data_IF_249455318988
#
_entry.id   IF_249455318988
#
_cell.length_a   1.000
_cell.length_b   1.000
_cell.length_c   1.000
_cell.angle_alpha   90.00
_cell.angle_beta   90.00
_cell.angle_gamma   90.00
#
_symmetry.space_group_name_H-M   'P 1'
#
loop_
_entity.id
_entity.type
_entity.pdbx_description
1 polymer ?
#
# COMPACT_ATOMS: atom_id res chain seq x y z
N UNK A 1 43.50 23.29 52.59
CA UNK A 1 42.54 22.58 52.42
C UNK A 1 42.20 22.22 50.52
N UNK A 2 42.30 21.04 50.07
CA UNK A 2 41.84 20.88 48.49
C UNK A 2 40.60 20.14 48.74
N UNK A 3 39.60 20.23 48.86
CA UNK A 3 38.36 18.86 48.41
C UNK A 3 36.86 19.42 47.23
N UNK A 4 37.22 19.64 46.56
CA UNK A 4 35.75 19.65 45.48
C UNK A 4 36.27 19.77 44.18
N UNK A 5 36.97 18.89 43.65
CA UNK A 5 37.03 18.82 42.24
C UNK A 5 37.12 17.23 41.64
N UNK A 6 36.62 16.26 42.67
CA UNK A 6 36.19 15.08 42.02
C UNK A 6 34.88 14.77 42.09
N UNK A 7 33.61 15.52 41.80
CA UNK A 7 32.69 14.99 41.99
C UNK A 7 31.86 15.67 40.72
N UNK A 8 32.69 16.36 39.81
CA UNK A 8 31.90 16.87 38.71
C UNK A 8 31.82 15.92 37.24
N UNK A 9 32.87 14.99 37.56
CA UNK A 9 33.51 14.32 36.27
C UNK A 9 32.49 13.22 36.45
N UNK A 10 31.96 12.48 36.97
CA UNK A 10 30.75 11.61 37.11
C UNK A 10 29.52 11.90 36.67
N UNK A 11 28.97 12.97 36.66
CA UNK A 11 27.55 13.32 36.17
C UNK A 11 27.12 13.55 34.69
N UNK A 12 28.52 13.98 34.10
CA UNK A 12 28.15 13.90 33.03
C UNK A 12 28.75 12.98 31.83
N UNK A 13 29.45 11.99 32.12
CA UNK A 13 29.26 10.75 31.75
C UNK A 13 27.89 10.05 31.23
N UNK A 14 27.10 9.91 33.09
CA UNK A 14 25.66 9.35 33.08
C UNK A 14 24.77 9.88 32.57
N UNK A 15 24.70 11.34 31.69
CA UNK A 15 23.42 11.88 31.08
C UNK A 15 24.28 11.82 29.40
N UNK A 16 25.27 11.37 28.91
CA UNK A 16 25.38 11.16 27.74
C UNK A 16 24.88 9.36 27.60
N UNK A 17 24.55 8.72 28.05
CA UNK A 17 24.79 7.00 28.01
C UNK A 17 22.92 7.08 27.70
N UNK A 18 21.85 7.99 28.44
CA UNK A 18 20.62 8.09 28.36
C UNK A 18 20.17 8.19 26.59
N UNK A 19 20.97 9.44 25.56
CA UNK A 19 20.40 9.50 24.82
C UNK A 19 20.50 8.52 23.41
N UNK A 20 21.25 7.63 23.71
CA UNK A 20 21.23 6.62 23.06
C UNK A 20 20.40 5.38 22.82
N UNK A 21 19.72 5.28 23.93
CA UNK A 21 18.08 4.16 23.95
C UNK A 21 17.33 4.77 23.31
N UNK A 22 17.16 5.70 22.64
CA UNK A 22 15.68 5.79 22.06
C UNK A 22 15.58 6.02 20.77
N UNK A 23 16.96 5.16 19.93
CA UNK A 23 16.19 4.36 18.33
C UNK A 23 15.71 3.20 18.86
N UNK A 24 14.44 2.95 17.84
CA UNK A 24 13.83 1.93 17.45
C UNK A 24 13.06 1.04 18.41
N UNK A 25 11.33 2.02 18.82
CA UNK A 25 10.06 1.04 18.06
C UNK A 25 9.38 0.99 17.49
N UNK A 26 10.11 1.16 16.24
CA UNK A 26 9.32 0.79 15.35
C UNK A 26 8.64 -0.59 15.51
N UNK A 27 7.30 -0.40 15.70
CA UNK A 27 6.37 -1.89 15.81
C UNK A 27 6.84 -2.59 14.54
N UNK A 28 6.62 -4.12 15.41
CA UNK A 28 6.64 -5.48 14.93
C UNK A 28 5.51 -5.41 13.60
N UNK A 29 5.83 -5.23 12.46
CA UNK A 29 4.70 -5.69 11.55
C UNK A 29 5.14 -5.36 10.61
N UNK A 30 6.17 -6.60 9.85
CA UNK A 30 6.36 -6.57 8.31
C UNK A 30 7.99 -6.06 8.28
N UNK A 31 8.57 -6.88 8.04
CA UNK A 31 10.41 -6.80 7.93
C UNK A 31 10.44 -5.77 6.98
N UNK A 32 11.15 -4.80 6.99
CA UNK A 32 11.02 -3.41 6.08
C UNK A 32 11.68 -4.32 4.92
N UNK A 33 11.64 -5.25 4.57
CA UNK A 33 12.24 -5.94 3.09
C UNK A 33 10.91 -6.20 1.89
N UNK A 34 9.92 -6.06 1.94
CA UNK A 34 8.71 -6.18 1.49
C UNK A 34 7.80 -5.08 0.96
N UNK A 35 8.58 -3.69 1.51
CA UNK A 35 7.76 -2.30 1.01
C UNK A 35 8.67 -2.38 -0.12
N UNK A 36 7.56 -1.85 -1.20
CA UNK A 36 7.73 -0.84 -2.63
C UNK A 36 8.41 0.20 -2.02
N UNK A 37 9.67 0.74 -2.24
CA UNK A 37 10.27 2.11 -1.91
C UNK A 37 9.44 2.85 -2.86
N UNK A 38 9.37 4.16 -2.02
CA UNK A 38 9.76 5.80 -2.75
C UNK A 38 10.37 5.56 -4.07
N UNK A 39 10.25 6.07 -5.27
CA UNK A 39 11.20 5.93 -6.33
C UNK A 39 11.30 5.04 -7.40
N UNK A 40 10.29 3.49 -6.63
CA UNK A 40 10.02 2.77 -7.98
C UNK A 40 9.12 3.39 -9.07
N UNK A 41 9.40 2.70 -10.15
CA UNK A 41 8.82 2.95 -11.46
C UNK A 41 7.62 2.23 -11.51
N UNK A 42 6.65 2.07 -12.05
CA UNK A 42 5.44 1.23 -12.31
C UNK A 42 5.28 2.24 -13.96
N UNK A 43 5.77 0.94 -14.43
CA UNK A 43 5.75 0.89 -16.17
C UNK A 43 4.55 -0.05 -16.55
N UNK A 44 3.78 1.00 -17.52
CA UNK A 44 2.58 0.41 -18.23
C UNK A 44 3.11 -0.13 -19.56
N UNK A 45 3.04 -1.15 -19.94
CA UNK A 45 3.37 -1.79 -21.16
C UNK A 45 2.28 -1.81 -22.29
N UNK A 46 0.84 -1.74 -21.85
CA UNK A 46 -0.06 -0.99 -23.15
C UNK A 46 -1.16 -0.21 -22.59
N UNK A 47 -2.00 0.42 -23.18
CA UNK A 47 -3.28 1.15 -22.79
C UNK A 47 -4.25 0.63 -22.16
N UNK A 48 -4.60 1.05 -21.29
CA UNK A 48 -5.91 0.50 -20.37
C UNK A 48 -7.45 1.70 -20.87
N UNK A 49 -8.51 0.64 -20.54
CA UNK A 49 -9.63 1.66 -20.47
C UNK A 49 -10.50 1.27 -19.60
N UNK A 50 -10.86 2.95 -19.31
CA UNK A 50 -11.83 2.75 -17.96
C UNK A 50 -12.87 2.78 -18.36
N UNK A 51 -13.84 2.21 -18.05
CA UNK A 51 -15.34 2.41 -18.90
C UNK A 51 -15.85 3.68 -17.97
N UNK A 52 -17.30 4.22 -18.77
CA UNK A 52 -17.45 5.38 -17.99
C UNK A 52 -18.10 5.04 -16.71
N UNK A 53 -17.79 6.20 -16.06
CA UNK A 53 -18.53 6.44 -14.57
C UNK A 53 -18.03 5.90 -13.69
N UNK A 54 -16.94 5.09 -14.14
CA UNK A 54 -15.56 4.43 -13.39
C UNK A 54 -14.12 5.14 -13.29
N UNK A 55 -13.60 5.34 -11.40
CA UNK A 55 -12.18 6.00 -11.38
C UNK A 55 -11.29 5.41 -11.45
N UNK A 56 -11.53 3.89 -12.27
CA UNK A 56 -10.45 3.25 -12.58
C UNK A 56 -11.00 1.78 -12.95
N UNK A 57 -10.10 0.82 -13.40
CA UNK A 57 -10.12 0.06 -14.16
C UNK A 57 -8.99 -1.21 -13.36
N UNK A 58 -9.44 -2.48 -13.24
CA UNK A 58 -8.03 -3.21 -12.79
C UNK A 58 -7.10 -3.92 -13.80
N UNK A 59 -5.96 -4.16 -13.45
CA UNK A 59 -4.93 -4.60 -14.13
C UNK A 59 -5.48 -6.23 -13.65
N UNK A 60 -5.06 -6.93 -15.27
CA UNK A 60 -4.91 -6.96 -15.95
C UNK A 60 -5.76 -6.21 -17.22
N UNK A 61 -6.64 -5.59 -16.71
CA UNK A 61 -8.05 -4.91 -17.70
C UNK A 61 -9.51 -5.53 -17.98
N UNK A 62 -8.97 -6.88 -17.31
CA UNK A 62 -10.53 -7.63 -17.23
C UNK A 62 -11.65 -6.57 -16.05
N UNK A 63 -12.67 -6.37 -16.74
CA UNK A 63 -13.92 -6.46 -15.29
C UNK A 63 -13.72 -6.97 -14.92
N UNK A 64 -13.86 -6.54 -13.39
CA UNK A 64 -14.19 -7.96 -12.15
C UNK A 64 -15.80 -7.17 -12.20
N UNK A 65 -16.57 -8.04 -12.65
CA UNK A 65 -18.23 -7.62 -12.24
C UNK A 65 -17.83 -7.04 -10.55
N UNK A 66 -19.39 -6.81 -10.04
CA UNK A 66 -19.55 -6.19 -8.59
C UNK A 66 -18.82 -7.67 -7.63
N UNK A 67 -18.38 -8.48 -7.89
CA UNK A 67 -18.31 -9.59 -7.24
C UNK A 67 -16.76 -9.12 -6.32
N UNK A 68 -16.95 -9.11 -5.01
CA UNK A 68 -15.34 -9.31 -4.48
C UNK A 68 -14.85 -10.22 -4.40
N UNK A 69 -13.53 -10.45 -5.34
CA UNK A 69 -12.73 -11.59 -5.46
C UNK A 69 -11.86 -11.88 -4.15
N UNK A 70 -11.71 -12.80 -3.56
CA UNK A 70 -10.88 -13.61 -2.67
C UNK A 70 -9.37 -13.59 -3.23
N UNK A 71 -9.14 -13.27 -4.56
CA UNK A 71 -7.98 -13.20 -5.35
C UNK A 71 -7.26 -12.14 -4.54
N UNK A 72 -5.83 -11.53 -5.20
CA UNK A 72 -5.20 -10.86 -4.91
C UNK A 72 -5.14 -10.07 -6.47
N UNK A 73 -6.20 -8.81 -6.48
CA UNK A 73 -5.81 -7.83 -7.55
C UNK A 73 -5.22 -6.41 -7.37
N UNK A 74 -5.05 -5.57 -8.68
CA UNK A 74 -4.53 -4.28 -8.58
C UNK A 74 -5.15 -3.36 -9.64
N UNK A 75 -5.91 -2.39 -9.01
CA UNK A 75 -6.87 -1.41 -9.72
C UNK A 75 -6.00 -0.34 -9.97
N UNK A 76 -5.51 0.46 -11.17
CA UNK A 76 -5.15 1.73 -11.47
C UNK A 76 -6.94 2.53 -11.43
N UNK A 77 -5.91 3.83 -10.78
CA UNK A 77 -7.54 4.48 -10.32
C UNK A 77 -6.16 5.90 -10.87
N UNK A 78 -8.05 6.94 -11.27
CA UNK A 78 -7.37 8.45 -11.62
C UNK A 78 -8.37 8.95 -11.04
N UNK A 79 -7.90 10.50 -11.08
CA UNK A 79 -8.65 11.48 -9.76
C UNK A 79 -9.97 12.03 -10.70
N UNK A 80 -9.84 11.96 -11.89
CA UNK A 80 -11.55 12.56 -12.50
C UNK A 80 -11.99 11.58 -13.31
N UNK A 81 -13.76 11.38 -12.77
CA UNK A 81 -14.74 10.09 -13.33
C UNK A 81 -14.65 10.97 -14.72
N UNK A 82 -15.15 10.41 -15.77
CA UNK A 82 -15.86 10.56 -17.02
C UNK A 82 -16.92 9.82 -17.46
N UNK A 83 -17.86 10.38 -17.95
CA UNK A 83 -19.23 9.92 -18.58
C UNK A 83 -18.74 8.95 -20.01
N UNK A 84 -18.12 9.27 -20.31
CA UNK A 84 -17.30 8.43 -21.26
C UNK A 84 -16.16 7.72 -21.09
N UNK A 85 -15.76 7.02 -22.27
CA UNK A 85 -14.63 5.57 -22.35
C UNK A 85 -13.06 6.48 -22.02
N UNK A 86 -12.24 6.61 -20.71
CA UNK A 86 -11.10 7.18 -20.84
C UNK A 86 -10.07 5.77 -21.35
N UNK A 87 -8.95 6.51 -21.84
CA UNK A 87 -7.86 5.44 -22.30
C UNK A 87 -6.72 6.03 -21.27
N UNK A 88 -5.75 5.20 -20.13
CA UNK A 88 -4.46 5.50 -19.96
C UNK A 88 -3.65 4.87 -20.64
N UNK A 89 -3.03 5.49 -21.54
CA UNK A 89 -1.92 5.15 -22.52
C UNK A 89 -0.47 4.51 -21.85
N UNK A 90 -0.03 3.39 -22.46
CA UNK A 90 1.40 2.69 -22.28
C UNK A 90 2.57 4.17 -21.53
N UNK A 91 2.89 4.15 -20.42
CA UNK A 91 4.09 5.11 -19.87
C UNK A 91 4.71 4.67 -18.66
N UNK A 92 5.18 5.35 -18.37
CA UNK A 92 6.41 5.22 -16.98
C UNK A 92 5.69 6.10 -16.33
N UNK A 93 5.20 5.97 -14.60
CA UNK A 93 4.83 6.73 -13.24
C UNK A 93 5.93 6.26 -12.11
N UNK A 94 6.43 7.17 -11.71
CA UNK A 94 7.14 7.63 -10.69
C UNK A 94 6.05 7.24 -8.93
N UNK A 95 6.63 6.10 -8.46
CA UNK A 95 6.03 6.01 -6.78
C UNK A 95 6.15 7.19 -6.12
N UNK A 96 5.24 7.89 -5.70
CA UNK A 96 5.60 9.11 -4.84
C UNK A 96 5.40 9.27 -3.63
N UNK A 97 4.58 8.07 -3.21
CA UNK A 97 4.01 7.62 -1.59
C UNK A 97 3.48 6.41 -2.03
N UNK A 98 3.56 5.65 -0.83
CA UNK A 98 3.16 4.43 -0.71
C UNK A 98 2.29 4.67 0.50
N UNK A 99 1.28 4.01 0.68
CA UNK A 99 0.19 3.82 2.45
C UNK A 99 0.18 2.26 2.04
N UNK A 100 -0.02 1.87 3.25
CA UNK A 100 -0.83 0.64 3.57
C UNK A 100 -2.14 0.76 4.43
N UNK A 101 -3.35 0.32 3.87
CA UNK A 101 -4.25 0.49 4.93
C UNK A 101 -5.26 -1.24 4.72
N UNK A 102 -6.02 -1.25 6.01
CA UNK A 102 -7.08 -2.22 6.09
C UNK A 102 -8.37 -2.12 6.31
N UNK A 103 -9.14 -3.13 5.91
CA UNK A 103 -10.66 -2.82 5.99
C UNK A 103 -11.44 -3.98 6.29
N UNK A 104 -12.41 -3.86 7.31
CA UNK A 104 -13.17 -5.04 8.13
C UNK A 104 -14.55 -5.20 6.84
N UNK A 105 -14.75 -6.27 7.03
CA UNK A 105 -16.44 -6.52 5.91
C UNK A 105 -16.86 -7.35 6.66
N UNK A 106 -17.64 -7.73 6.54
CA UNK A 106 -18.83 -8.84 7.02
C UNK A 106 -19.66 -9.41 5.69
N UNK A 107 -19.96 -10.76 5.64
CA UNK A 107 -20.55 -11.44 4.63
C UNK A 107 -22.04 -11.12 5.33
N UNK A 108 -22.82 -10.67 4.41
CA UNK A 108 -24.18 -10.58 4.90
C UNK A 108 -24.50 -11.09 3.26
N UNK A 109 -26.28 -11.76 3.32
CA UNK A 109 -27.20 -12.49 2.16
C UNK A 109 -26.96 -11.56 0.85
N UNK A 110 -26.85 -9.87 0.92
CA UNK A 110 -26.93 -9.01 0.01
C UNK A 110 -25.07 -8.96 -0.45
N UNK A 111 -24.09 -9.15 0.17
CA UNK A 111 -22.90 -9.13 0.07
C UNK A 111 -22.07 -8.76 0.76
N UNK A 112 -20.60 -8.03 0.49
CA UNK A 112 -20.00 -7.85 1.70
C UNK A 112 -20.68 -6.69 2.10
N UNK A 113 -20.36 -5.65 3.22
CA UNK A 113 -20.49 -5.03 3.99
C UNK A 113 -19.33 -4.30 4.97
N UNK A 114 -18.82 -3.41 4.75
CA UNK A 114 -18.12 -2.53 5.70
C UNK A 114 -18.06 -2.52 7.39
N UNK A 115 -18.06 -3.04 7.95
CA UNK A 115 -18.39 -2.89 9.62
C UNK A 115 -16.89 -2.02 10.40
N UNK A 116 -17.51 -1.68 11.60
CA UNK A 116 -16.55 -1.09 12.78
C UNK A 116 -15.86 -2.10 13.10
N UNK A 117 -14.56 -1.27 13.87
CA UNK A 117 -13.64 -2.27 14.11
C UNK A 117 -13.86 -2.81 15.73
N UNK A 118 -15.10 -2.38 16.31
CA UNK A 118 -15.60 -3.03 17.46
C UNK A 118 -16.50 -3.89 17.13
N UNK A 119 -16.80 -4.23 15.72
CA UNK A 119 -17.49 -5.97 15.32
C UNK A 119 -16.89 -6.92 15.57
N UNK A 120 -17.10 -7.94 16.60
CA UNK A 120 -16.41 -9.26 16.96
C UNK A 120 -16.94 -10.19 16.16
N UNK A 121 -18.05 -10.69 15.08
CA UNK A 121 -18.54 -11.12 14.41
C UNK A 121 -17.39 -12.06 13.26
N UNK A 122 -17.43 -13.02 12.66
CA UNK A 122 -17.20 -13.61 11.52
C UNK A 122 -16.83 -12.11 10.76
N UNK A 123 -15.38 -12.27 10.03
CA UNK A 123 -15.21 -10.47 8.97
C UNK A 123 -14.32 -10.97 8.35
N UNK A 124 -14.20 -10.62 6.93
CA UNK A 124 -13.16 -10.66 6.17
C UNK A 124 -12.31 -9.11 5.99
N UNK A 125 -10.79 -9.39 5.58
CA UNK A 125 -10.27 -8.60 6.34
C UNK A 125 -9.61 -7.86 4.75
N UNK A 126 -9.30 -6.77 4.28
CA UNK A 126 -9.32 -6.32 2.74
C UNK A 126 -7.75 -5.63 3.12
N UNK A 127 -6.74 -6.03 3.31
CA UNK A 127 -5.31 -5.30 2.86
C UNK A 127 -5.02 -4.72 1.89
N UNK A 128 -5.03 -3.37 1.91
CA UNK A 128 -4.69 -2.74 0.86
C UNK A 128 -2.97 -2.18 0.49
N UNK A 129 -2.30 -2.40 -0.42
CA UNK A 129 -1.10 -1.38 -0.58
C UNK A 129 -1.52 -0.51 -1.90
N UNK A 130 -1.27 0.91 -1.11
CA UNK A 130 -1.89 2.33 -2.47
C UNK A 130 -0.36 2.43 -2.89
N UNK A 131 0.22 1.91 -3.89
CA UNK A 131 1.11 3.25 -4.66
C UNK A 131 0.75 4.40 -5.56
N UNK A 132 0.93 5.56 -4.79
CA UNK A 132 0.46 7.19 -5.22
C UNK A 132 1.55 7.80 -6.36
N UNK A 133 1.24 8.13 -7.81
CA UNK A 133 1.62 7.45 -9.22
C UNK A 133 1.60 9.18 -9.25
N UNK A 134 3.09 9.21 -10.00
CA UNK A 134 3.21 10.91 -10.95
C UNK A 134 3.78 10.46 -12.20
N UNK A 135 3.41 11.12 -13.36
CA UNK A 135 3.46 11.39 -14.53
C UNK A 135 3.00 12.82 -15.04
N UNK A 136 4.69 13.42 -15.57
CA UNK A 136 3.97 14.66 -16.33
C UNK A 136 3.23 14.50 -17.57
N UNK A 137 3.39 13.10 -18.33
CA UNK A 137 2.82 13.36 -19.64
C UNK A 137 1.04 12.77 -18.98
N UNK A 138 0.59 11.98 -17.96
CA UNK A 138 -0.56 12.26 -17.47
C UNK A 138 -1.28 11.81 -15.75
N UNK A 139 -1.36 13.09 -15.56
CA UNK A 139 -0.96 13.90 -13.97
C UNK A 139 -2.06 13.06 -13.84
N UNK A 140 -3.45 13.07 -14.09
CA UNK A 140 -4.21 12.57 -13.49
C UNK A 140 -4.41 10.65 -13.42
N UNK A 141 -3.10 10.24 -13.59
CA UNK A 141 -3.13 8.67 -13.19
C UNK A 141 -2.74 9.00 -12.11
N UNK A 142 -3.94 8.23 -10.75
CA UNK A 142 -3.17 9.02 -9.37
C UNK A 142 -3.05 8.09 -8.78
N UNK A 143 -3.16 6.79 -8.89
CA UNK A 143 -2.50 5.44 -8.01
C UNK A 143 -2.83 4.17 -8.54
N UNK A 144 -2.08 3.09 -7.85
CA UNK A 144 -2.29 1.89 -8.49
C UNK A 144 -2.51 0.91 -6.90
N UNK A 145 -3.45 0.14 -6.84
CA UNK A 145 -4.12 -0.04 -5.46
C UNK A 145 -4.10 -1.82 -5.77
N UNK A 146 -2.98 -2.53 -4.88
CA UNK A 146 -3.41 -3.83 -4.73
C UNK A 146 -3.84 -4.31 -3.38
N UNK A 147 -4.74 -5.16 -3.69
CA UNK A 147 -4.96 -5.86 -2.58
C UNK A 147 -5.96 -7.28 -2.56
N UNK A 148 -6.51 -7.78 -1.55
CA UNK A 148 -7.02 -9.15 -1.36
C UNK A 148 -8.03 -9.34 -0.27
N UNK A 149 -9.03 -10.06 -0.39
CA UNK A 149 -9.64 -10.25 0.76
C UNK A 149 -9.20 -11.24 1.49
N UNK A 150 -9.18 -11.39 3.07
CA UNK A 150 -8.30 -12.86 3.72
C UNK A 150 -9.68 -13.09 4.91
N UNK A 151 -9.71 -14.43 5.36
CA UNK A 151 -10.36 -14.45 7.02
C UNK A 151 -9.47 -14.22 7.66
N UNK A 152 -10.16 -13.22 8.78
CA UNK A 152 -9.44 -12.82 9.89
C UNK A 152 -8.44 -14.15 10.89
N UNK A 153 -9.26 -15.25 10.35
CA UNK A 153 -8.41 -16.30 10.89
C UNK A 153 -7.12 -16.76 10.60
N UNK A 154 -7.08 -16.40 9.03
CA UNK A 154 -5.87 -17.21 8.78
C UNK A 154 -4.74 -16.13 8.46
N UNK A 155 -4.18 -15.85 9.61
CA UNK A 155 -3.61 -14.67 10.16
C UNK A 155 -2.98 -13.76 8.42
N UNK A 156 -3.95 -12.91 8.61
CA UNK A 156 -4.36 -11.93 7.64
C UNK A 156 -2.86 -10.79 7.32
N UNK A 157 -2.24 -10.45 5.80
CA UNK A 157 -1.60 -9.73 5.80
C UNK A 157 -1.53 -9.34 4.36
N UNK A 158 -0.60 -7.89 4.38
CA UNK A 158 -0.31 -7.52 3.08
C UNK A 158 -0.08 -8.06 1.87
N UNK A 159 0.24 -7.93 0.50
CA UNK A 159 0.74 -8.51 -0.52
C UNK A 159 1.69 -8.24 -0.43
N UNK A 160 2.86 -8.94 -0.48
CA UNK A 160 4.40 -8.93 -0.52
C UNK A 160 4.48 -8.10 -2.25
N UNK A 161 5.96 -7.50 -2.05
CA UNK A 161 6.63 -6.93 -3.38
C UNK A 161 6.20 -7.99 -4.40
N UNK A 162 6.80 -9.46 -4.50
CA UNK A 162 6.49 -9.99 -5.31
C UNK A 162 5.21 -10.84 -6.05
N UNK A 163 4.30 -10.90 -4.94
CA UNK A 163 2.57 -11.03 -5.35
C UNK A 163 2.14 -10.03 -6.36
N UNK A 164 2.62 -8.92 -5.65
CA UNK A 164 2.13 -7.67 -6.50
C UNK A 164 2.81 -7.76 -7.90
N UNK A 165 3.91 -8.10 -7.91
CA UNK A 165 4.34 -8.39 -9.35
C UNK A 165 3.98 -9.00 -10.18
N UNK A 166 3.64 -10.43 -9.40
CA UNK A 166 2.99 -11.65 -10.26
C UNK A 166 1.58 -11.41 -10.86
N UNK A 167 0.49 -10.39 -9.84
CA UNK A 167 -0.42 -9.87 -10.43
C UNK A 167 -0.76 -8.76 -11.39
N UNK A 168 0.36 -8.12 -11.70
CA UNK A 168 0.28 -7.08 -12.20
C UNK A 168 0.86 -7.54 -13.90
N UNK A 169 1.71 -8.52 -13.92
CA UNK A 169 2.06 -9.32 -15.16
C UNK A 169 1.07 -9.78 -15.90
N UNK A 170 1.47 -9.90 -17.43
CA UNK A 170 2.36 -8.74 -18.40
C UNK A 170 2.08 -7.22 -18.28
N UNK A 171 1.08 -7.05 -18.13
CA UNK A 171 0.44 -5.53 -18.27
C UNK A 171 1.40 -4.57 -17.58
N UNK A 172 1.88 -4.78 -16.51
CA UNK A 172 2.77 -3.47 -15.52
C UNK A 172 4.13 -4.10 -15.15
N UNK A 173 5.21 -3.72 -15.36
CA UNK A 173 5.98 -3.89 -14.53
C UNK A 173 6.95 -3.23 -13.18
N UNK A 174 7.41 -3.44 -12.32
CA UNK A 174 7.55 -2.76 -11.11
C UNK A 174 9.51 -2.40 -11.36
N UNK A 175 10.15 -1.65 -11.53
CA UNK A 175 11.63 -1.21 -11.94
C UNK A 175 11.95 -0.47 -10.76
N UNK A 176 13.89 -0.62 -10.30
CA UNK A 176 14.26 0.02 -9.32
C UNK A 176 13.51 -0.76 -8.09
N UNK A 177 13.93 0.28 -6.76
CA UNK A 177 13.68 -0.09 -5.75
C UNK A 177 14.31 -1.02 -4.86
N UNK A 178 15.96 -1.14 -5.24
CA UNK A 178 16.51 -1.57 -4.62
C UNK A 178 16.88 -1.50 -2.68
#
# INVERSE_FOLDING_TARGET
MPIQWRVIKWSVVTWLLVLVACRGLDGAGGTGADRLPVGTLVVLHRDLVIPPDQAGVFVPGTQIGDRYRYDATCRLEVRTVNATFRTVVADRFTVVRVEQNWERFTRQESGLRRVRMDYDGPALLRFATALYLHSDRQPDVFRLVCSYLQDSAQNPRYLTTAEIRTVLTPVVTLEGGR
#
